data_IF_006694298973
#
_entry.id   IF_006694298973
#
_cell.length_a   1.000
_cell.length_b   1.000
_cell.length_c   1.000
_cell.angle_alpha   90.00
_cell.angle_beta   90.00
_cell.angle_gamma   90.00
#
_symmetry.space_group_name_H-M   'P 1'
#
loop_
_entity.id
_entity.type
_entity.pdbx_description
1 polymer ?
#
# COMPACT_ATOMS: atom_id res chain seq x y z
N UNK A 1 13.29 10.60 -5.14
CA UNK A 1 13.51 8.86 -5.20
C UNK A 1 13.52 9.16 -2.88
N UNK A 2 12.93 7.87 -2.33
CA UNK A 2 12.95 8.01 -0.88
C UNK A 2 14.13 7.07 -0.56
N UNK A 3 15.02 5.97 -1.24
CA UNK A 3 15.88 5.71 -0.84
C UNK A 3 16.73 5.17 -2.27
N UNK A 4 17.82 4.61 -2.07
CA UNK A 4 19.24 4.40 -3.29
C UNK A 4 17.87 3.27 -3.90
N UNK A 5 18.92 2.34 -4.80
CA UNK A 5 18.86 1.38 -5.60
C UNK A 5 19.80 0.53 -4.49
N UNK A 6 20.18 0.45 -3.76
CA UNK A 6 21.23 0.13 -3.08
C UNK A 6 20.41 -0.67 -1.73
N UNK A 7 19.73 0.47 -1.45
CA UNK A 7 19.05 0.29 0.13
C UNK A 7 17.28 -0.58 -0.39
N UNK A 8 16.82 -0.46 -1.73
CA UNK A 8 16.17 -0.83 -1.68
C UNK A 8 15.97 -2.20 -2.21
N UNK A 9 17.06 -2.63 -2.66
CA UNK A 9 17.72 -3.88 -3.13
C UNK A 9 17.89 -4.84 -1.52
N UNK A 10 18.50 -4.28 -0.93
CA UNK A 10 18.84 -4.77 1.06
C UNK A 10 17.09 -5.17 1.28
N UNK A 11 16.33 -3.99 0.93
CA UNK A 11 14.41 -4.29 1.58
C UNK A 11 14.54 -5.76 0.92
N UNK A 12 14.79 -5.50 -0.56
CA UNK A 12 14.21 -6.81 -1.10
C UNK A 12 14.64 -8.63 -0.82
N UNK A 13 16.30 -8.31 -0.81
CA UNK A 13 16.84 -9.37 0.03
C UNK A 13 16.60 -9.79 1.35
N UNK A 14 15.72 -9.02 2.69
CA UNK A 14 14.84 -9.16 3.49
C UNK A 14 13.96 -9.93 3.16
N UNK A 15 12.87 -9.05 2.65
CA UNK A 15 11.67 -10.25 2.04
C UNK A 15 12.00 -11.37 1.65
N UNK A 16 12.95 -11.68 0.69
CA UNK A 16 13.62 -12.87 0.37
C UNK A 16 13.91 -13.72 1.35
N UNK A 17 14.38 -13.19 2.10
CA UNK A 17 14.93 -14.09 3.54
C UNK A 17 14.03 -14.54 4.55
N UNK A 18 12.97 -13.69 5.05
CA UNK A 18 11.60 -13.89 5.51
C UNK A 18 10.66 -15.15 4.84
N UNK A 19 10.69 -15.03 3.22
CA UNK A 19 10.01 -15.91 2.51
C UNK A 19 11.09 -17.24 2.59
N UNK A 20 12.30 -17.07 3.06
CA UNK A 20 12.97 -18.50 2.68
C UNK A 20 12.76 -19.07 4.22
N UNK A 21 12.88 -18.41 5.17
CA UNK A 21 12.77 -18.78 6.72
C UNK A 21 11.58 -19.14 7.13
N UNK A 22 10.89 -18.25 6.28
CA UNK A 22 8.88 -18.53 6.55
C UNK A 22 8.16 -18.71 5.33
N UNK A 23 8.30 -19.95 4.93
CA UNK A 23 7.83 -20.64 3.79
C UNK A 23 6.39 -20.20 3.68
N UNK A 24 5.49 -19.94 2.90
CA UNK A 24 4.45 -19.95 2.69
C UNK A 24 3.79 -18.38 3.52
N UNK A 25 4.31 -17.52 4.61
CA UNK A 25 3.73 -16.43 5.30
C UNK A 25 3.65 -15.82 4.92
N UNK A 26 4.39 -15.37 3.86
CA UNK A 26 4.21 -13.75 3.27
C UNK A 26 3.07 -14.06 2.17
N UNK A 27 2.84 -15.19 1.80
CA UNK A 27 1.49 -15.27 0.92
C UNK A 27 0.20 -15.53 2.15
N UNK A 28 0.19 -15.54 3.01
CA UNK A 28 -0.83 -15.46 4.18
C UNK A 28 -0.84 -14.46 4.65
N UNK A 29 -0.98 -14.66 6.31
CA UNK A 29 -1.20 -13.43 7.24
C UNK A 29 0.36 -12.49 7.30
N UNK A 30 1.19 -13.09 7.15
CA UNK A 30 2.70 -12.27 7.49
C UNK A 30 3.20 -11.04 6.14
N UNK A 31 2.31 -11.35 5.10
CA UNK A 31 2.08 -10.22 4.11
C UNK A 31 1.72 -8.73 4.62
N UNK A 32 0.47 -8.99 5.71
CA UNK A 32 0.04 -8.04 6.09
C UNK A 32 0.75 -7.93 7.68
N UNK A 33 1.15 -6.16 7.77
CA UNK A 33 2.01 -5.65 8.56
C UNK A 33 3.20 -6.54 8.89
N UNK A 34 4.07 -6.59 7.84
CA UNK A 34 5.32 -7.36 8.01
C UNK A 34 6.33 -6.00 8.69
N UNK A 35 5.83 -5.14 8.58
CA UNK A 35 6.76 -4.26 9.11
C UNK A 35 6.93 -4.73 10.84
N UNK A 36 6.01 -5.13 11.68
CA UNK A 36 5.78 -6.02 13.02
C UNK A 36 6.58 -7.02 13.14
N UNK A 37 7.05 -7.56 12.23
CA UNK A 37 8.57 -8.96 12.38
C UNK A 37 9.82 -8.60 11.78
N UNK A 38 10.20 -7.66 10.78
CA UNK A 38 11.30 -6.99 10.19
C UNK A 38 11.69 -5.69 11.00
N UNK A 39 12.85 -5.39 11.57
CA UNK A 39 13.32 -4.16 12.10
C UNK A 39 13.40 -3.60 10.76
N UNK A 40 14.17 -3.63 9.86
CA UNK A 40 14.07 -3.30 8.53
C UNK A 40 13.07 -2.56 8.20
N UNK A 41 12.18 -3.38 7.58
CA UNK A 41 10.46 -2.93 7.36
C UNK A 41 9.83 -1.78 8.27
N UNK A 42 10.29 -1.55 9.70
CA UNK A 42 9.67 -0.86 10.29
C UNK A 42 10.26 0.18 10.01
N UNK A 43 11.84 0.30 10.06
CA UNK A 43 12.82 0.96 9.62
C UNK A 43 11.93 2.20 8.60
N UNK A 44 11.72 1.45 7.14
CA UNK A 44 11.38 1.50 6.28
C UNK A 44 9.68 2.83 6.58
N UNK A 45 8.80 2.51 7.05
CA UNK A 45 7.77 3.22 7.57
C UNK A 45 8.05 4.34 8.53
N UNK A 46 9.17 4.55 8.84
CA UNK A 46 9.99 6.02 9.70
C UNK A 46 10.61 6.57 8.89
N UNK A 47 10.65 6.13 7.96
CA UNK A 47 11.90 6.96 6.98
C UNK A 47 11.87 8.28 6.34
N UNK A 48 12.43 9.29 6.95
CA UNK A 48 11.87 10.99 7.50
C UNK A 48 12.15 11.49 6.31
N UNK A 49 12.14 11.37 4.96
CA UNK A 49 12.31 11.93 3.79
C UNK A 49 10.07 11.24 3.29
N UNK A 50 9.79 10.53 3.60
CA UNK A 50 8.78 9.91 3.66
C UNK A 50 7.62 10.46 4.27
N UNK A 51 8.03 10.76 5.81
CA UNK A 51 7.49 11.33 6.53
C UNK A 51 7.35 12.98 6.03
N UNK A 52 8.10 13.47 6.31
CA UNK A 52 8.38 14.88 5.54
C UNK A 52 7.34 15.00 4.11
N UNK A 53 6.97 14.18 3.30
CA UNK A 53 5.93 14.03 2.10
C UNK A 53 4.79 13.81 2.89
N UNK A 54 4.16 12.90 3.68
CA UNK A 54 3.04 12.88 4.61
C UNK A 54 2.83 13.82 5.20
N UNK A 55 3.97 14.45 6.00
CA UNK A 55 3.16 15.68 6.59
C UNK A 55 2.65 16.89 5.92
N UNK A 56 3.41 16.96 4.84
CA UNK A 56 2.95 18.22 3.85
C UNK A 56 1.38 17.73 3.32
N UNK A 57 1.11 16.36 3.46
CA UNK A 57 -0.47 16.46 2.86
C UNK A 57 -1.49 16.41 4.40
N UNK A 58 -1.20 15.88 5.29
CA UNK A 58 -2.05 15.08 6.57
C UNK A 58 -1.59 15.53 8.39
N UNK A 59 -0.43 16.74 7.92
CA UNK A 59 0.00 17.63 9.08
C UNK A 59 1.26 16.77 9.77
N UNK A 60 1.38 17.01 11.26
CA UNK A 60 2.45 17.16 11.42
C UNK A 60 2.75 15.60 12.80
N UNK A 61 1.84 15.28 12.96
CA UNK A 61 1.57 14.33 14.26
C UNK A 61 0.75 12.69 13.40
N UNK A 62 1.66 12.13 12.85
CA UNK A 62 1.45 11.16 12.11
C UNK A 62 1.51 9.19 12.99
N UNK A 63 0.18 8.63 12.52
CA UNK A 63 0.91 6.92 12.97
C UNK A 63 1.14 6.43 12.00
N UNK A 64 1.15 5.19 11.53
CA UNK A 64 0.82 4.29 10.98
C UNK A 64 0.00 3.31 11.31
N UNK A 65 -0.59 3.09 10.41
CA UNK A 65 -2.18 1.76 10.51
C UNK A 65 -1.84 1.07 9.07
N UNK A 66 -0.85 -0.06 9.76
CA UNK A 66 -0.78 -1.28 8.94
C UNK A 66 0.17 -0.91 7.93
N UNK A 67 0.98 -2.35 7.64
CA UNK A 67 1.35 -2.63 6.10
C UNK A 67 1.03 -3.71 5.05
N UNK A 68 1.56 -3.60 4.29
CA UNK A 68 0.71 -4.57 3.10
C UNK A 68 2.50 -5.32 2.19
N UNK A 69 2.40 -6.19 1.84
CA UNK A 69 3.37 -6.81 0.48
C UNK A 69 2.33 -6.78 -0.24
N UNK A 70 2.81 -6.13 -1.84
CA UNK A 70 2.16 -6.80 -2.68
C UNK A 70 3.44 -7.53 -3.54
N UNK A 71 3.46 -8.41 -3.98
CA UNK A 71 4.17 -9.66 -4.45
C UNK A 71 3.38 -10.02 -5.63
N UNK A 72 4.16 -9.70 -7.12
CA UNK A 72 3.53 -10.33 -8.49
C UNK A 72 4.69 -11.32 -8.75
N UNK A 73 4.83 -12.20 -8.65
CA UNK A 73 5.79 -13.17 -9.49
C UNK A 73 5.63 -13.18 -11.00
N UNK A 74 6.59 -13.47 -11.51
CA UNK A 74 6.73 -13.92 -13.25
C UNK A 74 5.18 -15.14 -13.47
N UNK A 75 4.62 -14.50 -14.67
CA UNK A 75 3.18 -15.48 -14.94
C UNK A 75 2.35 -16.12 -13.75
N UNK A 76 2.60 -14.87 -12.71
CA UNK A 76 1.49 -15.42 -12.02
C UNK A 76 0.14 -15.12 -12.21
N UNK A 77 -1.42 -15.57 -12.17
CA UNK A 77 -2.29 -14.62 -11.63
C UNK A 77 -2.28 -13.79 -10.98
N UNK A 78 -1.68 -13.27 -10.09
CA UNK A 78 -1.83 -12.43 -9.55
C UNK A 78 -1.94 -10.35 -10.00
N UNK A 79 -3.64 -10.41 -9.65
CA UNK A 79 -3.96 -9.14 -9.78
C UNK A 79 -4.50 -7.81 -8.89
N UNK A 80 -4.86 -6.50 -8.44
CA UNK A 80 -5.49 -6.09 -8.03
C UNK A 80 -6.74 -5.18 -8.94
N UNK A 81 -7.83 -5.82 -8.53
CA UNK A 81 -9.26 -5.17 -8.75
C UNK A 81 -9.21 -3.61 -8.36
N UNK A 82 -9.72 -2.67 -9.45
CA UNK A 82 -9.81 -1.32 -8.91
C UNK A 82 -10.64 -1.32 -7.95
N UNK A 83 -10.49 -0.62 -7.11
CA UNK A 83 -11.03 -0.26 -6.18
C UNK A 83 -10.48 1.03 -5.16
N UNK A 84 -11.43 1.47 -4.35
CA UNK A 84 -11.13 2.69 -2.80
C UNK A 84 -10.47 2.27 -1.72
N UNK A 85 -9.34 2.43 -1.11
CA UNK A 85 -8.85 1.60 -0.33
C UNK A 85 -9.91 2.53 1.29
N UNK A 86 -10.60 3.46 1.11
CA UNK A 86 -11.47 3.94 1.92
C UNK A 86 -13.16 3.32 2.53
N UNK A 87 -12.95 2.64 1.75
CA UNK A 87 -14.71 1.41 1.59
C UNK A 87 -14.50 0.26 2.54
N UNK A 88 -12.94 0.31 3.06
CA UNK A 88 -12.78 -1.36 3.76
C UNK A 88 -11.61 -0.96 4.52
N UNK A 89 -10.95 -0.03 4.88
CA UNK A 89 -10.08 0.26 5.91
C UNK A 89 -10.81 1.12 7.21
N UNK A 90 -11.66 1.78 7.16
CA UNK A 90 -12.85 2.28 8.39
C UNK A 90 -12.20 3.53 8.50
N UNK A 91 -11.34 4.16 8.23
CA UNK A 91 -10.63 5.52 9.01
C UNK A 91 -11.18 6.70 8.33
N UNK A 92 -12.12 7.52 9.28
CA UNK A 92 -12.52 8.50 9.38
C UNK A 92 -11.89 9.90 10.45
N UNK A 93 -11.85 11.02 9.85
CA UNK A 93 -12.41 11.72 8.87
C UNK A 93 -11.12 10.93 7.58
N UNK A 94 -11.13 11.00 6.36
CA UNK A 94 -10.55 10.80 5.20
C UNK A 94 -9.06 11.88 5.43
N UNK A 95 -8.49 11.86 6.65
CA UNK A 95 -7.05 12.91 6.65
C UNK A 95 -6.39 12.04 6.68
N UNK A 96 -5.78 10.91 5.78
CA UNK A 96 -4.76 9.99 5.69
C UNK A 96 -4.56 9.31 4.11
N UNK A 97 -3.19 8.42 4.03
CA UNK A 97 -2.64 8.37 2.66
C UNK A 97 -2.10 7.39 2.74
N UNK A 98 -2.30 6.19 1.69
CA UNK A 98 -1.44 5.01 1.29
C UNK A 98 -0.18 5.86 0.98
N UNK A 99 0.74 4.91 1.20
CA UNK A 99 2.60 5.10 0.35
C UNK A 99 2.65 3.68 0.12
N UNK A 100 2.83 3.75 -1.53
CA UNK A 100 3.48 2.78 -2.15
C UNK A 100 4.76 2.47 -2.40
N UNK A 101 6.01 2.21 -1.63
CA UNK A 101 6.96 2.27 -1.95
C UNK A 101 7.63 0.58 -3.24
N UNK A 102 8.15 1.26 -4.07
CA UNK A 102 8.58 0.28 -5.30
C UNK A 102 10.37 -0.18 -5.11
N UNK A 103 9.79 -1.82 -3.97
CA UNK A 103 11.44 -2.64 -3.80
C UNK A 103 12.09 -2.98 -5.22
N UNK A 104 11.32 -2.99 -5.99
CA UNK A 104 11.65 -2.96 -7.57
C UNK A 104 10.77 -2.98 -8.26
N UNK A 105 11.75 -2.28 -9.53
CA UNK A 105 10.74 -1.53 -11.21
C UNK A 105 9.43 -1.82 -10.53
N UNK A 106 8.85 -0.94 -10.91
CA UNK A 106 7.43 -1.29 -11.59
C UNK A 106 6.97 -0.73 -12.62
N UNK A 107 6.48 -1.02 -13.35
CA UNK A 107 6.13 -0.61 -14.99
C UNK A 107 4.83 -1.34 -15.72
N UNK A 108 4.12 -1.20 -16.72
CA UNK A 108 3.39 -1.61 -17.09
C UNK A 108 3.08 -2.99 -17.69
N UNK A 109 4.40 -3.68 -17.97
CA UNK A 109 4.53 -5.17 -17.99
C UNK A 109 4.85 -5.80 -17.30
N UNK A 110 5.55 -5.63 -16.16
CA UNK A 110 5.11 -6.01 -14.54
C UNK A 110 3.76 -5.41 -13.72
N UNK A 111 2.72 -5.15 -14.28
CA UNK A 111 1.43 -4.81 -13.56
C UNK A 111 1.49 -3.78 -12.31
N UNK A 112 2.40 -2.79 -12.92
CA UNK A 112 2.35 -1.16 -12.03
C UNK A 112 0.67 -1.12 -11.79
N UNK A 113 0.78 -0.38 -10.65
CA UNK A 113 -0.30 -0.03 -10.19
C UNK A 113 -0.80 1.46 -11.40
N UNK A 114 -2.42 1.59 -11.47
CA UNK A 114 -3.26 2.39 -12.15
C UNK A 114 -3.98 3.03 -11.75
N UNK A 115 -4.20 4.32 -11.70
CA UNK A 115 -5.38 5.28 -10.93
C UNK A 115 -6.31 5.89 -11.87
N UNK A 116 -7.38 5.78 -11.53
CA UNK A 116 -8.13 6.88 -12.51
C UNK A 116 -8.16 8.02 -11.65
N UNK A 117 -7.56 9.44 -12.69
CA UNK A 117 -7.19 10.10 -12.28
C UNK A 117 -8.46 11.17 -11.86
N UNK A 118 -8.13 11.80 -11.02
CA UNK A 118 -9.84 12.70 -10.48
C UNK A 118 -10.63 12.09 -9.56
N UNK A 119 -10.44 10.84 -9.79
CA UNK A 119 -11.77 10.06 -8.88
C UNK A 119 -12.26 10.04 -7.39
N UNK A 120 -10.94 10.52 -6.96
CA UNK A 120 -11.02 10.91 -5.64
C UNK A 120 -11.85 12.10 -5.31
N UNK A 121 -12.74 13.03 -5.74
CA UNK A 121 -13.05 13.78 -5.83
C UNK A 121 -14.83 14.08 -5.90
N UNK A 122 -14.86 12.51 -6.20
CA UNK A 122 -16.44 12.25 -6.53
C UNK A 122 -16.18 11.24 -4.92
N UNK A 123 -17.44 11.02 -4.66
CA UNK A 123 -18.08 9.65 -3.80
C UNK A 123 -17.59 8.77 -3.78
N UNK A 124 -17.34 7.79 -2.57
CA UNK A 124 -17.32 6.15 -2.48
C UNK A 124 -18.05 5.70 -3.61
N UNK A 125 -17.51 5.42 -4.70
CA UNK A 125 -17.98 4.39 -5.46
C UNK A 125 -18.91 3.15 -4.92
N UNK A 126 -19.89 2.59 -5.95
CA UNK A 126 -20.21 1.20 -5.22
C UNK A 126 -19.14 0.26 -5.16
N UNK A 127 -19.22 -0.55 -4.27
CA UNK A 127 -17.96 -2.02 -4.88
C UNK A 127 -18.69 -3.20 -4.63
N UNK A 128 -19.02 -4.06 -5.93
CA UNK A 128 -18.83 -5.39 -5.89
C UNK A 128 -18.06 -6.34 -5.01
N UNK A 129 -18.31 -7.33 -4.77
CA UNK A 129 -16.93 -8.74 -4.52
C UNK A 129 -16.55 -9.47 -5.98
N UNK A 130 -15.65 -9.44 -6.13
CA UNK A 130 -14.94 -10.14 -6.94
C UNK A 130 -13.75 -11.34 -6.59
N UNK A 131 -14.10 -12.41 -6.18
CA UNK A 131 -13.27 -13.48 -5.94
C UNK A 131 -12.40 -13.96 -6.65
N UNK A 132 -12.39 -13.39 -7.99
CA UNK A 132 -11.59 -14.28 -9.21
C UNK A 132 -10.29 -14.60 -8.51
N UNK A 133 -10.24 -15.89 -9.59
CA UNK A 133 -8.51 -16.86 -8.68
C UNK A 133 -7.37 -15.59 -9.13
N UNK A 134 -6.72 -15.68 -8.26
CA UNK A 134 -5.79 -14.24 -8.72
C UNK A 134 -5.71 -12.91 -7.91
N UNK A 135 -7.29 -12.52 -7.72
CA UNK A 135 -7.13 -11.02 -7.12
C UNK A 135 -6.34 -11.40 -5.64
N UNK A 136 -5.47 -10.38 -5.84
CA UNK A 136 -4.84 -10.06 -4.43
C UNK A 136 -5.70 -9.86 -3.23
N UNK A 137 -6.72 -8.73 -3.56
CA UNK A 137 -7.63 -8.29 -2.55
C UNK A 137 -8.57 -9.38 -1.57
N UNK A 138 -8.14 -9.62 -0.06
CA UNK A 138 -8.80 -10.69 0.19
C UNK A 138 -10.30 -10.19 0.22
N UNK A 139 -10.90 -9.23 0.14
CA UNK A 139 -12.63 -9.40 0.14
C UNK A 139 -13.18 -9.30 -1.31
N UNK A 140 -12.04 -9.43 -1.86
CA UNK A 140 -12.90 -8.66 -3.26
C UNK A 140 -13.74 -7.91 -3.79
N UNK A 141 -12.83 -6.83 -2.99
CA UNK A 141 -13.84 -5.36 -3.20
C UNK A 141 -13.23 -4.70 -4.75
N UNK A 142 -13.91 -4.72 -5.61
CA UNK A 142 -14.60 -4.09 -7.12
C UNK A 142 -14.97 -3.12 -7.10
N UNK A 143 -14.82 -1.69 -7.92
CA UNK A 143 -15.18 -1.11 -8.42
C UNK A 143 -15.50 -1.68 -10.16
N UNK A 144 -16.17 -1.69 -10.82
CA UNK A 144 -17.13 -2.22 -12.14
C UNK A 144 -16.50 -0.48 -12.85
N UNK A 145 -16.73 -1.08 -14.49
CA UNK A 145 -16.56 0.02 -15.26
C UNK A 145 -16.02 1.03 -15.50
N UNK A 146 -14.69 0.69 -14.55
CA UNK A 146 -13.32 1.72 -14.52
C UNK A 146 -13.56 1.86 -16.40
N UNK A 147 -13.28 3.29 -16.59
CA UNK A 147 -12.24 3.33 -17.65
C UNK A 147 -10.84 3.27 -18.03
N UNK A 148 -10.46 2.33 -18.54
CA UNK A 148 -8.50 1.96 -18.53
C UNK A 148 -8.24 2.73 -19.02
N UNK A 149 -7.96 3.17 -20.27
CA UNK A 149 -8.25 4.57 -21.43
C UNK A 149 -7.92 5.78 -20.06
N UNK A 150 -8.20 6.13 -19.36
CA UNK A 150 -8.40 7.22 -18.80
C UNK A 150 -7.56 7.28 -17.41
N UNK A 151 -7.09 5.89 -16.99
CA UNK A 151 -6.50 5.72 -15.61
C UNK A 151 -4.76 5.60 -16.28
N UNK A 152 -3.85 6.61 -15.35
CA UNK A 152 -2.60 6.52 -15.44
C UNK A 152 -2.02 5.59 -15.30
N UNK A 153 -0.96 5.10 -15.21
CA UNK A 153 0.17 4.03 -15.01
C UNK A 153 1.12 4.09 -13.86
N UNK A 154 1.32 3.95 -12.74
CA UNK A 154 2.41 4.47 -12.25
C UNK A 154 3.63 3.77 -12.53
N UNK A 155 4.54 4.60 -13.30
CA UNK A 155 5.78 3.92 -13.46
C UNK A 155 6.87 4.41 -12.65
N UNK A 156 7.60 3.51 -11.44
CA UNK A 156 8.21 3.56 -10.43
C UNK A 156 9.77 2.57 -10.49
N UNK A 157 10.64 3.62 -10.76
CA UNK A 157 12.25 2.82 -10.52
C UNK A 157 12.16 2.41 -8.91
N UNK A 158 12.89 1.38 -8.79
CA UNK A 158 13.14 0.97 -6.89
C UNK A 158 13.75 2.04 -6.02
N UNK A 159 13.53 1.93 -5.43
CA UNK A 159 13.47 3.15 -4.10
C UNK A 159 12.63 4.23 -4.43
N UNK A 160 12.00 4.50 -5.70
CA UNK A 160 10.88 5.68 -5.26
C UNK A 160 9.77 5.24 -4.83
N UNK A 161 8.54 6.06 -4.61
CA UNK A 161 7.32 5.62 -4.16
C UNK A 161 5.98 7.03 -4.22
N UNK A 162 5.12 6.46 -4.58
CA UNK A 162 3.83 6.96 -4.72
C UNK A 162 2.80 7.52 -3.29
N UNK A 163 2.15 8.56 -3.30
CA UNK A 163 1.37 8.80 -2.05
C UNK A 163 -0.14 8.90 -2.71
N UNK A 164 -0.99 8.46 -2.25
CA UNK A 164 -2.27 8.43 -3.34
C UNK A 164 -3.32 8.58 -1.69
N UNK A 165 -4.82 9.46 -2.00
CA UNK A 165 -5.55 9.36 -1.36
C UNK A 165 -6.63 8.33 -1.46
N UNK A 166 -7.02 8.01 -0.15
CA UNK A 166 -7.87 6.56 0.04
C UNK A 166 -9.26 6.95 -0.59
N UNK A 167 -9.81 7.66 -1.43
CA UNK A 167 -10.80 7.59 -2.29
C UNK A 167 -10.21 7.39 -3.84
N UNK A 168 -9.41 7.62 -4.07
CA UNK A 168 -8.55 7.50 -5.33
C UNK A 168 -9.16 5.77 -6.06
N UNK A 169 -9.46 5.79 -7.11
CA UNK A 169 -9.68 4.72 -7.44
C UNK A 169 -8.69 3.92 -8.58
N UNK A 170 -8.42 2.92 -8.00
CA UNK A 170 -7.35 2.23 -8.68
C UNK A 170 -6.78 0.64 -8.37
N UNK A 171 -6.32 0.14 -9.33
CA UNK A 171 -5.95 -1.55 -9.53
C UNK A 171 -4.96 -1.81 -9.98
N UNK A 172 -4.43 -2.62 -10.50
CA UNK A 172 -3.19 -3.01 -11.24
C UNK A 172 -3.17 -4.47 -11.58
N UNK A 173 -2.85 -4.60 -13.24
CA UNK A 173 -2.94 -5.68 -13.81
C UNK A 173 -1.92 -7.12 -13.32
N UNK A 174 -1.91 -8.03 -14.43
CA UNK A 174 -0.78 -9.17 -14.16
C UNK A 174 0.69 -8.50 -14.13
N UNK A 175 1.48 -9.55 -13.70
CA UNK A 175 2.70 -9.43 -14.11
C UNK A 175 3.12 -10.47 -15.43
N UNK A 176 3.46 -9.38 -16.86
CA UNK A 176 3.74 -10.39 -17.93
C UNK A 176 5.50 -10.43 -17.86
N UNK A 177 6.47 -10.21 -16.83
CA UNK A 177 7.68 -9.97 -17.07
C UNK A 177 8.53 -11.12 -16.62
N UNK A 178 9.41 -11.25 -16.73
CA UNK A 178 10.12 -12.14 -16.20
C UNK A 178 11.05 -12.26 -14.56
N UNK A 179 11.05 -11.29 -14.30
CA UNK A 179 11.23 -10.88 -13.25
C UNK A 179 10.07 -10.72 -11.90
N UNK A 180 10.09 -10.45 -10.32
CA UNK A 180 9.05 -10.24 -9.49
C UNK A 180 9.02 -8.88 -9.02
N UNK A 181 7.63 -8.34 -9.29
CA UNK A 181 7.39 -6.73 -9.04
C UNK A 181 6.61 -7.09 -7.49
N UNK A 182 7.76 -6.24 -6.59
CA UNK A 182 7.55 -5.96 -5.24
C UNK A 182 7.28 -4.70 -4.95
N UNK A 183 6.34 -4.47 -4.29
CA UNK A 183 5.20 -3.62 -3.44
C UNK A 183 5.34 -3.64 -2.05
N UNK A 184 5.70 -2.67 -0.89
CA UNK A 184 6.06 -2.09 0.29
C UNK A 184 4.74 -1.22 0.60
N UNK A 185 3.62 -1.85 1.03
CA UNK A 185 2.70 -0.62 1.16
C UNK A 185 2.32 0.05 2.43
N UNK A 186 2.82 1.21 2.67
CA UNK A 186 1.84 1.40 4.09
C UNK A 186 0.89 2.23 3.94
N UNK A 187 -0.22 0.55 4.57
CA UNK A 187 -1.63 1.34 3.77
C UNK A 187 -2.42 2.35 4.21
N UNK A 188 -1.84 2.72 5.57
CA UNK A 188 -2.35 4.24 5.72
C UNK A 188 -1.29 4.93 7.07
N UNK A 189 -0.75 6.09 6.43
CA UNK A 189 -0.25 7.18 7.41
C UNK A 189 -1.91 7.95 8.00
N UNK A 190 -2.20 8.13 8.69
CA UNK A 190 -3.43 8.48 9.50
C UNK A 190 -2.86 9.88 10.44
N UNK A 191 -3.26 10.82 10.17
CA UNK A 191 -3.13 12.20 11.16
C UNK A 191 -3.90 11.19 12.49
N UNK A 192 -3.39 12.17 13.77
CA UNK A 192 -3.75 11.15 15.22
C UNK A 192 -5.36 12.10 15.62
N UNK A 193 -6.00 12.54 14.36
CA UNK A 193 -7.42 13.16 14.59
C UNK A 193 -8.41 12.15 13.89
N UNK A 194 -7.96 11.22 13.42
CA UNK A 194 -8.88 9.92 12.62
C UNK A 194 -8.99 8.87 13.91
N UNK A 195 -10.03 8.21 13.35
CA UNK A 195 -10.86 7.55 14.24
C UNK A 195 -10.79 6.02 13.16
N UNK A 196 -11.03 4.99 13.75
CA UNK A 196 -11.35 3.53 13.52
C UNK A 196 -12.68 3.44 13.88
N UNK A 197 -13.41 3.63 12.53
CA UNK A 197 -15.08 3.03 12.44
C UNK A 197 -15.58 1.76 12.05
N UNK A 198 -14.46 1.06 11.71
CA UNK A 198 -14.72 -0.48 10.98
C UNK A 198 -13.46 -1.02 11.55
N UNK A 199 -13.77 -2.27 11.87
CA UNK A 199 -12.64 -2.89 12.39
C UNK A 199 -12.12 -2.74 13.48
N UNK A 200 -10.79 -3.09 14.08
CA UNK A 200 -9.95 -3.10 15.05
C UNK A 200 -8.38 -3.00 14.34
N UNK A 201 -7.91 -1.81 14.15
CA UNK A 201 -6.40 -1.87 13.92
C UNK A 201 -5.53 -1.25 15.04
N UNK A 202 -4.65 -1.55 15.37
CA UNK A 202 -3.60 -0.94 16.35
C UNK A 202 -2.74 -0.24 15.28
N UNK A 203 -2.21 0.75 15.99
CA UNK A 203 -1.07 1.98 15.31
C UNK A 203 0.05 2.15 16.09
N UNK A 204 1.21 2.65 15.33
CA UNK A 204 2.60 3.13 15.93
C UNK A 204 2.56 4.79 15.68
N UNK A 205 3.09 5.10 16.40
CA UNK A 205 3.64 6.68 16.56
C UNK A 205 4.63 6.96 14.89
N UNK A 206 4.35 7.20 14.16
CA UNK A 206 5.42 7.54 13.25
C UNK A 206 5.81 9.13 13.61
N UNK A 207 5.60 9.91 13.48
CA UNK A 207 5.86 11.51 13.74
C UNK A 207 5.13 12.38 14.82
N UNK A 208 5.49 13.27 15.62
CA UNK A 208 4.83 14.16 16.78
C UNK A 208 4.27 13.43 18.11
N UNK A 209 2.59 14.07 18.11
CA UNK A 209 2.47 13.13 19.27
C UNK A 209 1.23 12.57 18.90
N UNK A 210 0.23 12.35 19.54
CA UNK A 210 -0.82 11.52 19.65
C UNK A 210 -1.52 11.86 20.65
N UNK A 211 -2.25 13.28 20.93
CA UNK A 211 -2.74 13.72 22.05
C UNK A 211 -4.32 13.14 21.91
N UNK A 212 -4.92 12.81 21.02
CA UNK A 212 -6.31 11.95 21.03
C UNK A 212 -6.59 10.90 21.74
N UNK A 213 -5.34 9.63 21.66
CA UNK A 213 -5.17 8.25 21.68
C UNK A 213 -6.80 7.40 21.13
N UNK A 214 -7.20 7.54 20.20
CA UNK A 214 -8.29 7.15 19.21
C UNK A 214 -8.00 5.60 19.40
N UNK A 215 -7.01 5.32 18.87
CA UNK A 215 -6.56 3.92 18.87
C UNK A 215 -5.62 2.74 19.88
N UNK A 216 -5.32 1.56 19.88
CA UNK A 216 -4.55 1.08 20.42
C UNK A 216 -3.23 0.92 20.13
N UNK A 217 -1.89 1.27 21.08
CA UNK A 217 -0.65 1.25 20.81
C UNK A 217 -0.24 -0.06 20.69
#
# INVERSE_FOLDING_TARGET
DIFSKEKAKEIRNEIELIEKEMPGELEKSGRYNAHLISPLLDEVTHNSDMLDAVQSLIGKDILVCGTTLFIKNPNEKGFVSYHQDAKYIGLEPHNWVTAWVAITDSNEHNGCMRMWSGSHKDNLKDHDQNFNEGNLLTRGQTVNNVPKEETTPLILKAGQMSLHHPTVVHGSDLNHSNDRRIGFVIQSYIGTNVKQVLGKNSVQLARGKDDFNFHKK
#
